data_IF_668762653296
#
_entry.id   IF_668762653296
#
_cell.length_a   1.000
_cell.length_b   1.000
_cell.length_c   1.000
_cell.angle_alpha   90.00
_cell.angle_beta   90.00
_cell.angle_gamma   90.00
#
_symmetry.space_group_name_H-M   'P 1'
#
loop_
_entity.id
_entity.type
_entity.pdbx_description
1 polymer ?
#
# COMPACT_ATOMS: atom_id res chain seq x y z
N UNK A 1 34.83 3.78 -8.26
CA UNK A 1 33.61 3.06 -8.12
C UNK A 1 32.08 4.18 -7.89
N UNK A 2 31.66 4.81 -8.99
CA UNK A 2 30.65 6.06 -9.11
C UNK A 2 29.72 5.76 -8.16
N UNK A 3 29.20 6.85 -7.24
CA UNK A 3 28.17 7.15 -6.64
C UNK A 3 26.85 6.72 -7.28
N UNK A 4 26.90 6.89 -8.43
CA UNK A 4 25.39 6.69 -9.20
C UNK A 4 24.69 5.41 -9.19
N UNK A 5 25.57 4.42 -8.71
CA UNK A 5 25.37 3.04 -9.27
C UNK A 5 24.98 2.54 -7.82
N UNK A 6 24.82 2.88 -6.61
CA UNK A 6 24.20 2.61 -5.06
C UNK A 6 23.00 2.65 -5.19
N UNK A 7 22.36 4.04 -5.63
CA UNK A 7 20.98 4.44 -5.41
C UNK A 7 20.06 3.19 -5.79
N UNK A 8 19.80 2.83 -6.78
CA UNK A 8 18.86 1.89 -7.58
C UNK A 8 19.25 0.48 -6.05
N UNK A 9 20.00 0.26 -6.45
CA UNK A 9 20.51 -1.27 -5.53
C UNK A 9 20.10 -1.00 -3.96
N UNK A 10 20.18 0.08 -3.38
CA UNK A 10 19.46 0.63 -2.22
C UNK A 10 18.21 0.34 -2.42
N UNK A 11 17.53 0.95 -2.85
CA UNK A 11 16.06 1.18 -2.54
C UNK A 11 15.14 0.07 -3.31
N UNK A 12 15.87 -1.07 -4.03
CA UNK A 12 15.22 -2.42 -4.47
C UNK A 12 15.92 -3.18 -3.15
N UNK A 13 16.23 -2.86 -2.25
CA UNK A 13 17.07 -3.69 -0.95
C UNK A 13 15.81 -3.55 0.34
N UNK A 14 15.60 -2.03 0.27
CA UNK A 14 14.60 -1.51 0.87
C UNK A 14 12.95 -1.44 0.42
N UNK A 15 13.13 -1.83 -0.76
CA UNK A 15 11.32 -2.33 -1.12
C UNK A 15 11.49 -3.51 -1.15
N UNK A 16 11.85 -4.15 -1.15
CA UNK A 16 12.13 -6.06 -0.63
C UNK A 16 11.80 -6.00 0.97
N UNK A 17 12.52 -5.29 1.65
CA UNK A 17 12.29 -5.20 3.12
C UNK A 17 10.75 -4.60 3.52
N UNK A 18 10.59 -3.61 2.76
CA UNK A 18 9.09 -2.96 3.18
C UNK A 18 8.13 -3.90 2.66
N UNK A 19 7.98 -4.75 1.66
CA UNK A 19 7.46 -5.54 1.19
C UNK A 19 7.32 -6.97 2.16
N UNK A 20 8.51 -7.42 2.43
CA UNK A 20 8.26 -8.75 2.88
C UNK A 20 7.68 -8.67 4.60
N UNK A 21 7.89 -7.71 5.47
CA UNK A 21 7.21 -7.35 6.82
C UNK A 21 5.90 -7.79 6.70
N UNK A 22 4.95 -7.21 6.14
CA UNK A 22 3.41 -7.52 6.28
C UNK A 22 3.16 -8.95 5.68
N UNK A 23 4.03 -9.31 4.87
CA UNK A 23 3.77 -11.13 3.95
C UNK A 23 3.93 -11.90 5.05
N UNK A 24 5.75 -11.32 5.96
CA UNK A 24 5.82 -12.39 6.66
C UNK A 24 5.03 -12.55 7.74
N UNK A 25 4.66 -11.78 8.45
CA UNK A 25 3.09 -10.98 9.60
C UNK A 25 1.57 -11.92 9.09
N UNK A 26 1.36 -12.01 7.78
CA UNK A 26 0.29 -12.81 7.00
C UNK A 26 0.75 -14.08 7.70
N UNK A 27 1.99 -14.35 6.84
CA UNK A 27 2.01 -15.78 6.94
C UNK A 27 2.50 -16.29 8.31
N UNK A 28 3.32 -15.62 8.95
CA UNK A 28 3.19 -16.45 10.35
C UNK A 28 2.02 -16.70 11.27
N UNK A 29 1.01 -15.85 11.01
CA UNK A 29 0.35 -15.54 12.10
C UNK A 29 -0.95 -16.98 10.97
N UNK A 30 -0.87 -16.81 9.85
CA UNK A 30 -2.30 -17.82 9.69
C UNK A 30 -1.61 -19.22 9.64
N UNK A 31 -0.28 -19.33 8.87
CA UNK A 31 0.13 -20.64 8.71
C UNK A 31 1.50 -20.98 9.38
N UNK A 32 1.90 -20.04 10.29
CA UNK A 32 2.88 -20.75 11.48
C UNK A 32 2.93 -21.22 12.73
N UNK A 33 3.40 -22.19 12.70
CA UNK A 33 3.64 -22.90 14.09
C UNK A 33 4.84 -22.77 14.81
N UNK A 34 5.03 -22.10 15.46
CA UNK A 34 6.15 -21.85 16.51
C UNK A 34 7.04 -22.96 17.14
N UNK A 35 8.38 -23.34 16.55
CA UNK A 35 8.99 -24.48 16.92
C UNK A 35 10.78 -24.11 17.43
N UNK A 36 10.73 -23.09 17.87
CA UNK A 36 11.68 -22.91 18.49
C UNK A 36 12.81 -21.48 18.06
N UNK A 37 13.13 -20.73 19.18
CA UNK A 37 13.90 -19.75 19.11
C UNK A 37 15.38 -19.45 19.55
N UNK A 38 16.41 -18.98 19.06
CA UNK A 38 17.82 -18.52 19.28
C UNK A 38 18.22 -17.37 19.03
N UNK A 39 18.08 -16.89 20.48
CA UNK A 39 18.27 -15.27 20.36
C UNK A 39 17.18 -14.39 19.90
N UNK A 40 17.57 -13.75 18.82
CA UNK A 40 16.85 -12.70 17.78
C UNK A 40 15.98 -13.61 16.75
N UNK A 41 16.73 -14.78 16.80
CA UNK A 41 15.82 -15.72 15.32
C UNK A 41 14.78 -16.78 16.00
N UNK A 42 13.84 -16.58 14.89
CA UNK A 42 12.93 -17.68 15.66
C UNK A 42 12.48 -18.30 14.26
N UNK A 43 12.45 -19.66 14.66
CA UNK A 43 11.95 -20.97 13.74
C UNK A 43 10.15 -21.27 13.58
N UNK A 44 9.44 -21.10 12.68
CA UNK A 44 8.15 -21.55 12.49
C UNK A 44 8.12 -22.91 11.42
N UNK A 45 7.25 -23.48 12.00
CA UNK A 45 6.57 -24.78 10.97
C UNK A 45 5.68 -24.22 9.83
N UNK A 46 5.63 -24.34 8.86
CA UNK A 46 4.26 -24.16 7.96
C UNK A 46 3.62 -25.39 7.95
N UNK A 47 1.96 -24.92 8.42
CA UNK A 47 1.03 -25.67 8.53
C UNK A 47 0.90 -26.39 7.27
N UNK A 48 0.76 -26.22 5.99
CA UNK A 48 0.44 -26.75 4.75
C UNK A 48 1.48 -27.78 4.06
N UNK A 49 2.64 -26.87 3.54
CA UNK A 49 4.08 -27.57 3.61
C UNK A 49 5.42 -28.28 4.87
N UNK A 50 4.87 -27.94 5.83
CA UNK A 50 6.10 -28.63 6.97
C UNK A 50 7.42 -28.20 6.79
N UNK A 51 7.32 -26.95 5.58
CA UNK A 51 8.43 -26.20 5.69
C UNK A 51 8.83 -26.13 6.95
N UNK A 52 9.90 -24.98 6.98
CA UNK A 52 10.89 -24.84 8.40
C UNK A 52 11.43 -23.24 7.63
N UNK A 53 10.55 -22.48 8.38
CA UNK A 53 10.96 -20.99 8.17
C UNK A 53 11.52 -20.28 9.36
N UNK A 54 12.87 -19.44 9.14
CA UNK A 54 13.31 -18.71 10.53
C UNK A 54 13.68 -17.15 9.60
N UNK A 55 13.09 -16.45 10.98
CA UNK A 55 13.22 -14.67 11.18
C UNK A 55 13.74 -14.44 11.77
N UNK A 56 13.91 -12.98 11.78
CA UNK A 56 14.51 -12.54 12.62
C UNK A 56 13.60 -11.44 13.18
N UNK A 57 13.37 -11.19 14.67
CA UNK A 57 12.12 -10.40 15.33
C UNK A 57 10.90 -11.09 15.58
N UNK A 58 9.97 -10.72 16.40
CA UNK A 58 8.62 -11.06 16.49
C UNK A 58 7.55 -9.66 16.02
N UNK A 59 8.09 -8.64 15.86
CA UNK A 59 6.73 -7.22 15.46
C UNK A 59 6.88 -6.79 14.47
N UNK A 60 8.16 -7.20 13.76
CA UNK A 60 8.44 -7.27 12.63
C UNK A 60 9.42 -7.74 11.81
N UNK A 61 8.73 -9.33 11.52
CA UNK A 61 9.53 -10.31 10.99
C UNK A 61 10.74 -10.06 9.95
N UNK A 62 11.85 -10.12 9.81
CA UNK A 62 12.68 -9.87 9.07
C UNK A 62 13.37 -11.14 8.25
N UNK A 63 14.31 -11.04 7.28
CA UNK A 63 15.42 -11.90 7.27
C UNK A 63 14.98 -13.35 6.83
N UNK A 64 13.93 -13.75 6.17
CA UNK A 64 13.25 -14.48 5.89
C UNK A 64 14.62 -15.84 5.00
N UNK A 65 14.43 -17.24 6.08
CA UNK A 65 15.33 -17.96 5.51
C UNK A 65 14.26 -19.19 5.76
N UNK A 66 14.65 -20.38 4.53
CA UNK A 66 13.95 -21.42 4.21
C UNK A 66 14.62 -22.65 5.01
N UNK A 67 14.64 -23.34 5.29
CA UNK A 67 15.45 -24.82 5.26
C UNK A 67 15.38 -25.77 4.25
N UNK A 68 16.49 -26.34 3.71
CA UNK A 68 16.62 -26.99 2.24
C UNK A 68 16.53 -28.05 2.96
N UNK A 69 16.30 -29.39 2.03
CA UNK A 69 16.50 -30.59 2.28
C UNK A 69 17.62 -30.93 2.33
N UNK A 70 18.89 -30.54 2.18
CA UNK A 70 20.69 -30.68 2.61
C UNK A 70 20.09 -29.78 3.93
N UNK A 71 19.63 -29.90 4.60
CA UNK A 71 19.17 -28.98 6.12
C UNK A 71 20.39 -27.70 6.63
N UNK A 72 20.35 -26.97 5.43
CA UNK A 72 20.80 -26.10 5.27
C UNK A 72 19.64 -24.72 5.51
N UNK A 73 20.13 -23.53 6.07
CA UNK A 73 19.49 -22.62 6.01
C UNK A 73 19.68 -21.58 4.35
N UNK A 74 18.62 -21.24 3.31
CA UNK A 74 18.92 -20.77 2.61
C UNK A 74 17.61 -19.09 2.52
N UNK A 75 18.71 -17.98 2.49
CA UNK A 75 18.07 -16.42 2.80
C UNK A 75 16.76 -17.16 1.25
N UNK A 76 15.93 -16.29 1.39
CA UNK A 76 14.35 -15.83 0.79
C UNK A 76 14.62 -14.40 0.61
N UNK A 77 14.40 -14.32 -0.95
CA UNK A 77 14.33 -12.81 -1.42
C UNK A 77 12.87 -12.57 -1.63
N UNK A 78 12.17 -11.47 -1.38
CA UNK A 78 10.77 -11.29 -1.67
C UNK A 78 10.07 -12.16 -2.70
N UNK A 79 10.71 -12.28 -3.60
CA UNK A 79 9.81 -12.85 -4.71
C UNK A 79 9.66 -14.70 -4.22
N UNK A 80 10.93 -15.03 -3.83
CA UNK A 80 11.10 -16.76 -2.87
C UNK A 80 9.90 -16.48 -1.93
N UNK A 81 9.61 -15.53 -1.52
CA UNK A 81 8.92 -15.38 -0.50
C UNK A 81 7.44 -15.63 -0.64
N UNK A 82 7.23 -15.07 -1.63
CA UNK A 82 5.96 -14.65 -2.12
C UNK A 82 5.60 -15.80 -2.60
N UNK A 83 6.72 -16.89 -3.64
CA UNK A 83 6.43 -18.26 -3.83
C UNK A 83 6.45 -19.37 -2.87
N UNK A 84 6.95 -19.29 -1.63
CA UNK A 84 6.80 -19.71 -0.48
C UNK A 84 5.35 -19.94 0.00
N UNK A 85 4.74 -18.68 0.35
CA UNK A 85 3.71 -17.98 0.41
C UNK A 85 2.24 -18.41 -0.07
N UNK A 86 2.36 -18.72 -1.76
CA UNK A 86 0.94 -19.35 -2.44
C UNK A 86 1.49 -20.54 -2.51
N UNK A 87 2.55 -21.38 -2.44
CA UNK A 87 2.76 -22.40 -2.28
C UNK A 87 2.07 -23.08 -1.09
N UNK A 88 2.16 -22.37 0.12
CA UNK A 88 1.85 -22.62 1.60
C UNK A 88 0.12 -22.42 1.33
N UNK A 89 -0.35 -21.47 0.84
CA UNK A 89 -1.76 -21.04 0.75
C UNK A 89 -2.32 -22.47 -0.02
N UNK A 90 -1.91 -23.25 -1.50
CA UNK A 90 -2.01 -23.81 -2.28
C UNK A 90 -2.33 -25.56 -1.45
N UNK A 91 -1.21 -25.43 -0.53
CA UNK A 91 -1.33 -26.93 0.32
C UNK A 91 -2.62 -26.71 1.36
N UNK A 92 -2.77 -25.42 2.27
CA UNK A 92 -3.71 -25.30 2.84
C UNK A 92 -5.08 -25.33 2.42
N UNK A 93 -5.10 -24.63 1.18
CA UNK A 93 -6.88 -24.61 0.72
C UNK A 93 -7.12 -25.07 -0.72
N UNK A 94 -6.33 -25.66 -1.36
CA UNK A 94 -6.12 -26.19 -2.71
C UNK A 94 -6.19 -25.48 -3.60
N UNK A 95 -6.25 -25.50 -4.65
CA UNK A 95 -5.54 -24.22 -5.83
C UNK A 95 -6.62 -23.24 -5.65
N UNK A 96 -5.96 -22.34 -5.39
CA UNK A 96 -6.75 -20.67 -5.47
C UNK A 96 -6.59 -20.07 -6.70
N UNK A 97 -7.43 -18.84 -6.59
CA UNK A 97 -7.48 -17.48 -7.89
C UNK A 97 -5.78 -17.59 -7.85
N UNK A 98 -5.83 -16.97 -8.62
CA UNK A 98 -4.48 -16.55 -9.29
C UNK A 98 -3.37 -15.17 -9.15
N UNK A 99 -4.77 -14.10 -8.69
CA UNK A 99 -4.29 -12.82 -9.04
C UNK A 99 -3.29 -12.46 -7.47
N UNK A 100 -3.50 -13.42 -6.60
CA UNK A 100 -2.53 -12.69 -5.38
C UNK A 100 -1.16 -12.64 -5.23
N UNK A 101 -0.10 -14.03 -6.06
CA UNK A 101 0.97 -13.73 -6.44
C UNK A 101 1.33 -11.91 -7.22
N UNK A 102 0.40 -11.68 -8.51
CA UNK A 102 0.69 -10.83 -9.04
C UNK A 102 0.32 -9.40 -8.31
N UNK A 103 -0.23 -9.34 -6.99
CA UNK A 103 -0.66 -8.52 -6.52
C UNK A 103 0.56 -8.04 -5.07
N UNK A 104 1.19 -9.77 -4.72
CA UNK A 104 2.14 -9.06 -4.00
C UNK A 104 3.49 -8.75 -4.67
N UNK A 105 3.95 -9.06 -5.69
CA UNK A 105 4.89 -8.66 -6.20
C UNK A 105 4.73 -6.73 -7.07
N UNK A 106 3.21 -6.44 -7.27
CA UNK A 106 3.02 -5.46 -7.80
C UNK A 106 2.87 -4.52 -6.08
N UNK A 107 2.65 -4.66 -5.33
CA UNK A 107 2.70 -4.19 -3.85
C UNK A 107 3.98 -3.87 -3.59
N UNK A 108 5.45 -4.84 -4.20
CA UNK A 108 6.34 -4.15 -4.04
C UNK A 108 6.96 -3.52 -4.39
N UNK A 109 6.90 -3.65 -6.32
CA UNK A 109 7.09 -2.22 -7.14
C UNK A 109 6.22 -1.27 -6.95
N UNK A 110 4.99 -0.83 -6.02
CA UNK A 110 4.56 0.13 -5.66
C UNK A 110 5.45 0.68 -4.63
N UNK A 111 6.05 0.03 -3.42
CA UNK A 111 6.77 0.53 -2.34
C UNK A 111 8.27 1.27 -3.30
N UNK A 112 8.65 0.36 -3.67
CA UNK A 112 10.16 0.69 -4.63
C UNK A 112 9.44 2.35 -5.43
N UNK A 113 8.84 2.32 -6.18
CA UNK A 113 8.60 4.02 -6.84
C UNK A 113 8.51 4.57 -5.85
N UNK A 114 7.88 4.72 -4.31
CA UNK A 114 6.52 5.69 -3.23
C UNK A 114 8.84 6.30 -2.72
N UNK A 115 9.53 4.89 -2.65
CA UNK A 115 10.67 5.25 -1.91
C UNK A 115 11.76 5.78 -3.04
N UNK A 116 11.86 6.08 -4.10
CA UNK A 116 12.21 6.83 -5.34
C UNK A 116 11.41 7.84 -5.24
N UNK A 117 10.42 7.94 -5.49
CA UNK A 117 9.67 9.48 -5.93
C UNK A 117 9.73 9.98 -4.10
N UNK A 118 9.98 9.73 -2.98
CA UNK A 118 10.62 10.31 -1.58
C UNK A 118 11.64 10.69 -1.74
N UNK A 119 12.68 9.89 -2.42
CA UNK A 119 14.22 10.69 -2.39
C UNK A 119 14.42 11.77 -3.27
N UNK A 120 13.28 12.20 -4.17
CA UNK A 120 13.41 13.37 -4.92
C UNK A 120 12.64 14.83 -4.39
N UNK A 121 11.68 14.22 -3.67
CA UNK A 121 10.41 15.37 -2.69
C UNK A 121 11.23 15.73 -1.06
N UNK A 122 11.02 16.80 -1.27
CA UNK A 122 10.93 17.28 0.27
C UNK A 122 10.30 16.90 1.11
N UNK A 123 10.24 16.65 2.27
CA UNK A 123 9.40 15.99 3.53
C UNK A 123 9.13 17.11 3.93
N UNK A 124 7.67 16.94 4.16
CA UNK A 124 6.67 18.41 4.86
C UNK A 124 7.38 18.80 5.65
N UNK A 125 7.47 20.29 6.11
CA UNK A 125 7.58 20.79 7.77
C UNK A 125 6.73 20.36 8.79
N UNK A 126 5.44 20.44 8.59
CA UNK A 126 4.51 20.39 9.53
C UNK A 126 4.40 18.65 9.77
N UNK A 127 4.83 17.94 11.06
CA UNK A 127 4.81 17.22 11.27
C UNK A 127 3.91 16.22 11.12
N UNK A 128 2.52 16.25 11.39
CA UNK A 128 1.32 16.29 11.78
C UNK A 128 1.18 15.44 10.10
N UNK A 129 1.59 16.47 9.20
CA UNK A 129 0.98 15.79 7.44
C UNK A 129 2.65 15.01 7.23
N UNK A 130 3.59 14.79 7.87
CA UNK A 130 4.63 14.40 7.52
C UNK A 130 4.31 12.65 8.40
N UNK A 131 3.78 12.82 9.77
CA UNK A 131 3.02 11.43 10.34
C UNK A 131 2.01 10.95 9.10
N UNK A 132 1.22 11.81 8.81
CA UNK A 132 0.45 10.97 7.88
C UNK A 132 1.12 10.59 6.57
N UNK A 133 1.80 11.14 5.99
CA UNK A 133 2.54 10.76 4.73
C UNK A 133 3.55 9.39 4.93
N UNK A 134 3.67 9.21 6.04
CA UNK A 134 5.15 8.28 6.83
C UNK A 134 4.56 6.63 6.33
N UNK A 135 3.33 6.26 6.05
CA UNK A 135 2.57 5.67 5.84
C UNK A 135 3.13 3.98 4.67
N UNK A 136 4.94 3.99 4.96
CA UNK A 136 5.17 3.35 2.98
C UNK A 136 5.05 1.77 2.55
N UNK A 137 4.28 1.26 4.15
CA UNK A 137 4.48 -0.08 4.24
C UNK A 137 3.09 -0.50 4.61
N UNK A 138 2.09 0.10 4.71
CA UNK A 138 0.46 0.48 4.71
C UNK A 138 0.14 -1.04 6.14
N UNK A 139 -0.61 -1.73 5.62
CA UNK A 139 -1.16 -2.53 6.68
C UNK A 139 -0.45 -3.68 7.41
N UNK A 140 0.17 -3.70 8.43
CA UNK A 140 1.51 -5.01 8.68
C UNK A 140 0.62 -6.58 9.15
N UNK A 141 -0.72 -6.82 8.47
CA UNK A 141 -1.23 -7.98 8.32
C UNK A 141 -1.51 -8.33 7.10
N UNK A 142 -1.33 -7.61 6.11
CA UNK A 142 -1.78 -8.00 4.73
C UNK A 142 -0.66 -8.01 3.60
N UNK A 143 -1.37 -9.36 2.49
CA UNK A 143 0.41 -10.18 2.04
C UNK A 143 0.92 -9.11 0.84
N UNK A 144 -0.32 -8.13 0.42
CA UNK A 144 -0.29 -6.94 -0.85
C UNK A 144 -1.10 -5.46 -0.53
N UNK A 145 -0.03 -5.04 0.76
CA UNK A 145 -0.60 -3.85 1.26
C UNK A 145 -0.61 -2.44 0.32
N UNK A 146 0.40 -2.42 -0.77
CA UNK A 146 0.37 -1.56 -1.43
C UNK A 146 0.10 -1.90 -2.86
N UNK A 147 -0.61 -2.65 -3.34
CA UNK A 147 -1.45 -3.11 -4.27
C UNK A 147 -1.73 -2.15 -5.20
N UNK A 148 -1.18 -1.96 -6.74
CA UNK A 148 -1.46 -0.87 -7.29
C UNK A 148 -2.75 -0.88 -8.34
N UNK A 149 -3.47 -2.64 -8.46
CA UNK A 149 -3.40 -3.22 -10.10
C UNK A 149 -2.78 -2.93 -11.59
N UNK A 150 -1.32 -3.26 -11.11
CA UNK A 150 -0.41 -2.95 -12.16
C UNK A 150 -0.39 -2.13 -12.86
N UNK A 151 -1.19 -1.18 -12.28
CA UNK A 151 -1.38 0.27 -12.45
C UNK A 151 0.21 1.29 -13.00
N UNK A 152 1.12 1.55 -14.35
CA UNK A 152 2.34 2.35 -14.07
C UNK A 152 2.45 3.58 -13.21
N UNK A 153 3.23 4.18 -12.35
CA UNK A 153 3.43 4.47 -11.33
C UNK A 153 3.38 6.20 -11.63
N UNK A 154 3.53 6.44 -13.11
CA UNK A 154 3.01 7.56 -13.16
C UNK A 154 1.34 8.43 -13.32
N UNK A 155 0.83 7.19 -13.21
CA UNK A 155 -0.82 7.34 -13.09
C UNK A 155 -0.95 7.64 -11.17
N UNK A 156 -0.39 7.19 -10.56
CA UNK A 156 -0.88 7.55 -9.50
C UNK A 156 -0.01 8.01 -8.49
N UNK A 157 1.11 7.72 -8.30
CA UNK A 157 2.23 9.10 -7.49
C UNK A 157 2.14 10.06 -7.64
N UNK A 158 1.42 10.53 -8.44
CA UNK A 158 1.51 12.11 -8.56
C UNK A 158 0.10 12.60 -7.39
N UNK A 159 -0.68 11.79 -7.11
CA UNK A 159 -1.91 11.48 -5.96
C UNK A 159 -1.31 10.98 -4.66
N UNK A 160 -0.16 10.28 -4.73
CA UNK A 160 -0.17 9.16 -3.80
C UNK A 160 0.68 10.30 -2.51
N UNK A 161 -0.34 10.17 -0.97
CA UNK A 161 0.66 11.03 -0.11
C UNK A 161 1.70 10.48 0.28
N UNK A 162 1.88 9.13 0.36
CA UNK A 162 3.37 8.51 0.60
C UNK A 162 4.09 8.79 -0.03
N UNK A 163 4.13 9.79 -1.52
CA UNK A 163 5.36 10.22 -2.22
C UNK A 163 5.18 11.88 -1.71
N UNK A 164 4.61 12.49 -0.99
CA UNK A 164 4.86 13.68 -0.60
C UNK A 164 4.27 14.62 -1.74
N UNK A 165 2.76 13.85 -2.38
CA UNK A 165 2.34 14.13 -3.56
C UNK A 165 1.58 15.99 -3.27
N UNK A 166 1.56 16.45 -4.15
CA UNK A 166 0.64 17.84 -3.98
C UNK A 166 0.08 18.33 -5.32
N UNK A 167 -1.14 18.12 -5.27
CA UNK A 167 -1.90 18.43 -6.49
C UNK A 167 -2.79 19.46 -6.09
N UNK A 168 -3.38 20.49 -7.34
CA UNK A 168 -4.27 21.46 -7.34
C UNK A 168 -5.96 20.14 -7.02
N UNK A 169 -6.95 20.96 -5.77
CA UNK A 169 -8.41 20.52 -5.86
C UNK A 169 -9.43 20.99 -7.16
N UNK A 170 -9.93 20.10 -7.20
CA UNK A 170 -10.74 21.14 -8.63
C UNK A 170 -12.06 20.76 -8.09
N UNK A 171 -12.56 22.34 -7.28
CA UNK A 171 -13.92 22.36 -6.66
C UNK A 171 -15.11 22.30 -7.50
N UNK A 172 -16.35 21.54 -7.39
CA UNK A 172 -17.27 21.45 -8.12
C UNK A 172 -17.98 21.79 -7.35
N UNK A 173 -19.24 22.87 -7.67
CA UNK A 173 -20.45 23.45 -7.56
C UNK A 173 -21.60 22.80 -7.66
N UNK A 174 -22.32 22.07 -6.82
CA UNK A 174 -23.87 21.30 -6.78
C UNK A 174 -24.83 22.00 -6.74
N UNK A 175 -25.78 21.31 -7.16
CA UNK A 175 -27.31 22.07 -6.59
C UNK A 175 -27.66 21.61 -5.45
N UNK A 176 -28.18 22.71 -4.57
CA UNK A 176 -28.34 22.44 -3.24
C UNK A 176 -29.04 21.45 -3.00
N UNK A 177 -30.54 21.20 -3.68
CA UNK A 177 -31.34 20.71 -3.78
C UNK A 177 -30.79 18.49 -4.24
N UNK A 178 -29.41 18.62 -4.62
CA UNK A 178 -29.31 17.21 -4.89
C UNK A 178 -28.33 16.88 -3.96
N UNK A 179 -27.83 17.79 -2.64
CA UNK A 179 -26.93 17.41 -1.71
C UNK A 179 -27.87 16.72 -0.45
N UNK A 180 -27.00 16.25 0.36
CA UNK A 180 -27.99 15.37 1.21
C UNK A 180 -26.51 15.07 2.18
N UNK A 181 -26.51 16.09 3.55
CA UNK A 181 -25.90 16.53 4.31
C UNK A 181 -26.27 15.07 5.62
N UNK A 182 -25.45 14.36 6.23
CA UNK A 182 -25.47 13.77 7.57
C UNK A 182 -24.52 14.10 8.48
N UNK A 183 -24.64 14.50 9.54
CA UNK A 183 -23.45 14.88 10.88
C UNK A 183 -23.28 16.27 10.73
N UNK A 184 -22.21 16.86 11.47
CA UNK A 184 -21.71 17.83 11.78
C UNK A 184 -21.56 18.94 10.52
N UNK A 185 -21.88 20.40 10.14
CA UNK A 185 -21.40 20.82 9.37
C UNK A 185 -19.95 21.74 9.38
N UNK A 186 -19.83 21.72 10.65
CA UNK A 186 -18.37 22.44 10.89
C UNK A 186 -17.37 22.35 10.19
N UNK A 187 -16.98 20.81 9.39
CA UNK A 187 -16.08 20.50 8.78
C UNK A 187 -16.14 20.83 7.59
N UNK A 188 -17.22 21.27 6.77
CA UNK A 188 -17.49 22.08 5.81
C UNK A 188 -17.59 23.39 5.93
N UNK A 189 -17.88 24.27 7.05
CA UNK A 189 -17.64 25.65 6.92
C UNK A 189 -16.18 25.80 7.33
N UNK A 190 -15.20 24.95 7.99
CA UNK A 190 -14.01 25.01 8.13
C UNK A 190 -12.91 25.43 7.11
N UNK A 191 -13.98 24.81 5.87
CA UNK A 191 -13.58 25.07 4.19
C UNK A 191 -13.64 26.27 3.26
N UNK A 192 -14.16 26.93 4.53
CA UNK A 192 -14.64 28.31 3.60
C UNK A 192 -15.59 28.43 2.54
N UNK A 193 -16.20 29.06 2.10
CA UNK A 193 -16.78 29.60 1.08
C UNK A 193 -15.75 29.59 -0.64
N UNK A 194 -16.22 29.05 -1.06
CA UNK A 194 -15.62 28.57 -2.46
C UNK A 194 -15.38 29.56 -3.26
N UNK A 195 -13.55 29.90 -3.51
CA UNK A 195 -13.67 31.38 -4.19
C UNK A 195 -14.29 31.71 -5.26
N UNK A 196 -14.33 32.68 -5.45
CA UNK A 196 -15.41 33.27 -6.47
C UNK A 196 -14.69 33.26 -7.94
N UNK A 197 -15.50 32.96 -8.61
CA UNK A 197 -14.30 32.16 -9.92
C UNK A 197 -14.71 31.05 -10.55
N UNK A 198 -14.76 29.91 -9.87
CA UNK A 198 -14.71 28.66 -10.30
C UNK A 198 -16.00 28.27 -10.78
N UNK A 199 -17.61 29.32 -11.16
CA UNK A 199 -18.60 28.94 -12.07
C UNK A 199 -17.93 28.80 -13.10
N UNK A 200 -17.59 26.97 -13.54
CA UNK A 200 -17.85 26.68 -14.73
C UNK A 200 -19.46 26.47 -15.61
N UNK A 201 -19.51 27.06 -16.06
CA UNK A 201 -21.16 26.59 -16.86
C UNK A 201 -21.23 25.07 -16.51
N UNK A 202 -22.58 25.35 -16.67
CA UNK A 202 -22.89 23.74 -16.58
C UNK A 202 -22.97 22.94 -18.19
N UNK A 203 -22.00 21.72 -18.27
CA UNK A 203 -21.79 21.70 -19.78
C UNK A 203 -23.23 21.01 -20.39
N UNK A 204 -23.41 21.34 -21.90
CA UNK A 204 -24.99 21.15 -22.38
C UNK A 204 -25.63 19.95 -22.10
N UNK A 205 -26.17 18.97 -21.95
CA UNK A 205 -26.64 18.09 -21.59
C UNK A 205 -26.49 17.43 -23.16
N UNK A 206 -25.64 16.45 -23.27
CA UNK A 206 -25.17 15.39 -24.36
C UNK A 206 -23.61 15.16 -24.23
N UNK A 207 -22.95 16.11 -24.07
CA UNK A 207 -21.26 16.24 -23.43
C UNK A 207 -20.75 14.78 -23.11
N UNK A 208 -20.18 13.79 -24.03
CA UNK A 208 -19.48 13.10 -23.67
C UNK A 208 -18.09 13.39 -22.81
N UNK A 209 -17.93 13.21 -21.51
CA UNK A 209 -17.13 13.40 -20.16
C UNK A 209 -15.31 12.90 -21.19
N UNK A 210 -14.36 13.45 -21.03
CA UNK A 210 -13.49 12.86 -21.47
C UNK A 210 -13.26 11.81 -20.51
N UNK A 211 -12.93 10.43 -20.98
CA UNK A 211 -12.46 9.32 -20.12
C UNK A 211 -10.95 9.56 -19.37
N UNK A 212 -11.24 10.14 -18.68
CA UNK A 212 -9.70 10.49 -17.54
C UNK A 212 -10.41 10.42 -16.48
N UNK A 213 -9.66 9.44 -15.96
CA UNK A 213 -10.41 8.97 -14.40
C UNK A 213 -10.09 10.10 -13.32
N UNK A 214 -10.85 11.02 -13.02
CA UNK A 214 -10.62 11.85 -11.99
C UNK A 214 -11.12 10.94 -10.63
N UNK A 215 -10.45 10.69 -9.67
CA UNK A 215 -10.77 10.35 -8.24
C UNK A 215 -11.34 11.58 -7.50
N UNK A 216 -13.32 11.18 -7.90
CA UNK A 216 -13.94 11.84 -7.32
C UNK A 216 -13.94 11.66 -5.50
N UNK A 217 -13.19 12.56 -4.72
CA UNK A 217 -13.20 12.47 -3.53
C UNK A 217 -14.79 12.40 -3.35
N UNK A 218 -14.95 11.39 -1.75
CA UNK A 218 -16.24 11.50 -1.83
C UNK A 218 -17.16 12.18 -2.02
N UNK A 219 -17.81 13.09 -2.31
CA UNK A 219 -19.02 14.10 -1.88
C UNK A 219 -19.94 13.56 -1.10
N UNK A 220 -19.73 14.58 0.44
CA UNK A 220 -21.02 14.15 0.98
C UNK A 220 -21.98 15.39 0.80
N UNK A 221 -22.78 14.01 1.07
CA UNK A 221 -24.50 14.42 0.89
C UNK A 221 -25.65 14.65 1.65
N UNK A 222 -25.64 15.83 1.65
CA UNK A 222 -26.80 16.70 2.37
C UNK A 222 -28.15 16.33 2.34
N UNK A 223 -28.70 16.07 3.24
CA UNK A 223 -30.69 15.48 3.32
C UNK A 223 -30.61 17.03 4.51
N UNK A 224 -31.94 17.52 3.94
CA UNK A 224 -32.77 18.06 5.01
C UNK A 224 -33.62 17.66 4.98
N UNK A 225 -33.90 17.36 6.59
CA UNK A 225 -35.34 16.65 7.15
C UNK A 225 -36.05 17.63 7.41
N UNK A 226 -37.48 17.84 6.87
CA UNK A 226 -38.60 18.59 7.55
C UNK A 226 -38.48 18.43 8.86
N UNK A 227 -38.90 19.58 9.60
CA UNK A 227 -39.38 19.59 10.43
C UNK A 227 -40.78 19.01 10.69
#
# INVERSE_FOLDING_TARGET
MDPVDATPTRVGAAADAHAAAPLLNCLLREAGEPVGASGAAHVHRLKGSGRLLRVQGTRRPSHPEVRTAADTWQPLTHTGLVELAVGELRALTGPSGSGLPAEMLDSREAVAALLTARARTPAPEDPYRRSEQSLITGHPFHPAPKARGGGPPDRWLPYAPEAYARFPLTLLGVREDTVVEEGDTTALDALGPAPPGNRRRPAPPGALAPRGGAFAAPVARRRRVPR
#
